data_IF_863077545616
#
_entry.id   IF_863077545616
#
_cell.length_a   1.000
_cell.length_b   1.000
_cell.length_c   1.000
_cell.angle_alpha   90.00
_cell.angle_beta   90.00
_cell.angle_gamma   90.00
#
_symmetry.space_group_name_H-M   'P 1'
#
loop_
_entity.id
_entity.type
_entity.pdbx_description
1 polymer ?
#
# COMPACT_ATOMS: atom_id res chain seq x y z
N UNK A 1 -3.94 8.91 22.75
CA UNK A 1 -3.78 8.27 21.57
C UNK A 1 -2.04 8.28 21.53
N UNK A 2 -1.50 7.27 21.95
CA UNK A 2 0.03 7.10 22.37
C UNK A 2 0.76 7.20 21.32
N UNK A 3 0.85 6.49 20.77
CA UNK A 3 1.28 6.21 19.32
C UNK A 3 1.24 7.00 17.94
N UNK A 4 0.41 7.46 18.04
CA UNK A 4 0.19 9.12 17.09
C UNK A 4 1.03 10.09 17.93
N UNK A 5 1.42 10.07 19.03
CA UNK A 5 1.86 11.55 20.03
C UNK A 5 3.64 11.03 19.44
N UNK A 6 4.03 9.81 19.42
CA UNK A 6 5.65 9.15 19.23
C UNK A 6 5.72 9.32 17.81
N UNK A 7 4.89 9.17 16.94
CA UNK A 7 5.09 9.61 15.76
C UNK A 7 5.28 11.11 15.26
N UNK A 8 5.22 12.37 15.98
CA UNK A 8 5.67 13.24 16.31
C UNK A 8 6.80 13.91 16.49
N UNK A 9 7.47 13.34 17.45
CA UNK A 9 9.03 13.04 17.93
C UNK A 9 10.26 12.25 17.59
N UNK A 10 10.07 11.63 16.85
CA UNK A 10 11.18 10.39 16.68
C UNK A 10 12.27 11.42 15.60
N UNK A 11 13.17 10.61 15.81
CA UNK A 11 14.31 11.41 15.00
C UNK A 11 15.21 10.07 14.09
N UNK A 12 16.54 10.62 13.23
CA UNK A 12 17.00 9.90 12.67
C UNK A 12 17.78 8.33 13.45
N UNK A 13 18.43 9.04 14.57
CA UNK A 13 18.80 8.44 15.79
C UNK A 13 17.89 7.51 16.72
N UNK A 14 16.90 7.74 16.47
CA UNK A 14 15.46 7.20 17.27
C UNK A 14 14.29 6.72 16.55
N UNK A 15 14.04 6.11 15.60
CA UNK A 15 13.63 6.20 14.79
C UNK A 15 12.09 4.91 15.72
N UNK A 16 11.08 5.94 15.36
CA UNK A 16 9.67 5.09 16.01
C UNK A 16 9.89 3.61 14.94
N UNK A 17 9.49 2.27 15.65
CA UNK A 17 9.10 1.03 15.32
C UNK A 17 7.54 0.68 13.69
N UNK A 18 8.57 -0.52 12.87
CA UNK A 18 7.12 0.00 12.22
C UNK A 18 5.83 -0.59 13.08
N UNK A 19 5.63 -1.27 14.16
CA UNK A 19 4.43 -1.78 14.40
C UNK A 19 3.81 -0.59 14.94
N UNK A 20 4.63 0.40 16.04
CA UNK A 20 3.60 1.67 16.54
C UNK A 20 3.93 2.32 15.77
N UNK A 21 4.02 2.45 14.30
CA UNK A 21 3.67 3.19 13.19
C UNK A 21 2.51 2.81 12.34
N UNK A 22 1.66 1.19 12.66
CA UNK A 22 1.08 0.63 12.40
C UNK A 22 -0.12 1.37 12.92
N UNK A 23 -0.04 0.88 14.73
CA UNK A 23 -0.73 1.38 15.36
C UNK A 23 -1.01 2.95 15.33
N UNK A 24 -0.48 3.63 15.38
CA UNK A 24 0.16 5.26 15.57
C UNK A 24 -1.09 5.44 13.90
N UNK A 25 -0.97 4.54 12.77
CA UNK A 25 -1.59 5.40 11.46
C UNK A 25 -3.30 4.77 12.10
N UNK A 26 -3.51 3.61 12.48
CA UNK A 26 -4.40 3.66 13.17
C UNK A 26 -5.22 4.31 14.02
N UNK A 27 -4.32 4.89 15.15
CA UNK A 27 -5.41 6.28 15.88
C UNK A 27 -5.35 7.38 15.20
N UNK A 28 -4.31 7.72 13.85
CA UNK A 28 -4.80 8.99 13.09
C UNK A 28 -6.34 8.59 12.66
N UNK A 29 -6.70 7.69 11.91
CA UNK A 29 -7.93 7.06 11.50
C UNK A 29 -9.21 6.91 12.15
N UNK A 30 -9.03 6.68 13.59
CA UNK A 30 -10.30 7.09 14.32
C UNK A 30 -10.56 8.61 15.04
N UNK A 31 -9.13 9.74 14.74
CA UNK A 31 -10.08 10.98 14.86
C UNK A 31 -10.04 11.74 13.01
N UNK A 32 -9.86 11.33 12.29
CA UNK A 32 -10.53 11.52 11.07
C UNK A 32 -11.61 11.02 10.26
N UNK A 33 -12.26 11.71 9.44
CA UNK A 33 -12.79 10.99 8.78
C UNK A 33 -12.49 10.73 7.51
N UNK A 34 -12.46 9.49 7.19
CA UNK A 34 -11.41 9.04 5.81
C UNK A 34 -12.93 9.21 4.25
N UNK A 35 -12.81 10.40 3.49
CA UNK A 35 -13.38 10.41 2.23
C UNK A 35 -13.54 8.61 2.32
N UNK A 36 -14.77 8.08 1.93
CA UNK A 36 -14.57 6.96 1.23
C UNK A 36 -15.07 7.10 0.01
N UNK A 37 -14.25 5.80 -1.19
CA UNK A 37 -14.09 5.97 -2.78
C UNK A 37 -15.31 5.03 -2.98
N UNK A 38 -16.05 5.40 -4.41
CA UNK A 38 -17.08 5.16 -4.56
C UNK A 38 -16.40 5.05 -5.82
N UNK A 39 -15.68 4.24 -6.83
CA UNK A 39 -14.81 3.87 -8.27
C UNK A 39 -15.95 2.88 -8.70
N UNK A 40 -17.61 2.30 -8.45
CA UNK A 40 -18.91 1.50 -8.75
C UNK A 40 -19.13 1.77 -10.31
N UNK A 41 -18.82 2.98 -10.49
CA UNK A 41 -18.90 4.06 -11.79
C UNK A 41 -18.14 3.73 -13.40
N UNK A 42 -16.91 3.09 -12.63
CA UNK A 42 -15.92 3.14 -13.67
C UNK A 42 -15.66 1.38 -13.71
N UNK A 43 -16.08 1.34 -15.25
CA UNK A 43 -16.04 -0.62 -15.82
C UNK A 43 -14.70 -0.79 -15.93
N UNK A 44 -13.86 -0.42 -16.97
CA UNK A 44 -12.34 -0.42 -17.12
C UNK A 44 -11.46 0.85 -17.24
N UNK A 45 -11.30 0.95 -15.88
CA UNK A 45 -10.21 2.40 -15.68
C UNK A 45 -8.71 1.47 -15.65
N UNK A 46 -7.62 2.47 -15.79
CA UNK A 46 -6.53 2.25 -16.32
C UNK A 46 -6.13 3.01 -14.85
N UNK A 47 -5.39 2.25 -13.67
CA UNK A 47 -4.70 2.01 -12.54
C UNK A 47 -3.37 2.61 -12.78
N UNK A 48 -2.72 3.96 -12.76
CA UNK A 48 -1.71 4.06 -12.72
C UNK A 48 -0.49 4.36 -11.31
N UNK A 49 0.39 3.71 -10.98
CA UNK A 49 1.27 4.10 -9.71
C UNK A 49 2.68 3.73 -10.12
N UNK A 50 3.63 4.05 -9.04
CA UNK A 50 4.77 3.64 -8.92
C UNK A 50 5.43 3.03 -7.23
N UNK A 51 5.80 1.54 -7.84
CA UNK A 51 6.32 1.04 -6.88
C UNK A 51 5.46 0.36 -5.90
N UNK A 52 5.52 0.24 -4.21
CA UNK A 52 3.91 0.11 -3.54
C UNK A 52 2.58 0.59 -3.43
N UNK A 53 2.76 1.81 -4.50
CA UNK A 53 1.40 2.42 -4.97
C UNK A 53 0.60 1.71 -5.85
N UNK A 54 1.24 1.31 -6.83
CA UNK A 54 0.74 0.19 -7.78
C UNK A 54 0.24 -1.38 -7.27
N UNK A 55 1.01 -1.71 -6.47
CA UNK A 55 1.08 -2.81 -5.77
C UNK A 55 -0.39 -2.52 -4.81
N UNK A 56 -0.43 -1.61 -3.59
CA UNK A 56 -1.59 -1.42 -2.89
C UNK A 56 -2.73 -1.15 -4.00
N UNK A 57 -2.42 -0.60 -4.82
CA UNK A 57 -3.87 -0.20 -6.01
C UNK A 57 -3.86 -1.15 -6.67
N UNK A 58 -3.16 -2.69 -6.73
CA UNK A 58 -3.78 -3.79 -7.20
C UNK A 58 -4.36 -4.63 -6.03
N UNK A 59 -4.25 -4.63 -5.11
CA UNK A 59 -4.94 -5.07 -4.08
C UNK A 59 -6.10 -4.72 -3.68
N UNK A 60 -6.43 -2.91 -3.58
CA UNK A 60 -7.42 -2.27 -3.24
C UNK A 60 -8.68 -2.36 -4.32
N UNK A 61 -8.12 -2.72 -5.82
CA UNK A 61 -8.86 -2.41 -6.54
C UNK A 61 -9.30 -4.53 -7.48
N UNK A 62 -9.06 -4.97 -6.48
CA UNK A 62 -8.89 -6.22 -7.27
C UNK A 62 -10.26 -7.09 -7.75
N UNK A 63 -11.32 -6.45 -7.17
CA UNK A 63 -12.68 -6.46 -7.75
C UNK A 63 -13.28 -5.72 -8.81
N UNK A 64 -12.80 -5.17 -9.57
CA UNK A 64 -12.42 -4.48 -10.92
C UNK A 64 -12.05 -4.58 -11.95
N UNK A 65 -12.64 -4.73 -13.33
CA UNK A 65 -11.75 -5.11 -14.20
C UNK A 65 -10.83 -4.22 -14.72
N UNK A 66 -9.52 -3.87 -13.77
CA UNK A 66 -8.82 -2.65 -14.18
C UNK A 66 -7.59 -3.23 -14.88
N UNK A 67 -6.81 -1.69 -15.83
CA UNK A 67 -5.81 -2.35 -16.03
C UNK A 67 -4.94 -1.63 -15.43
N UNK A 68 -3.74 -2.21 -14.61
CA UNK A 68 -2.47 -1.77 -14.17
C UNK A 68 -1.21 -1.60 -14.50
N UNK A 69 -0.78 -0.18 -14.45
CA UNK A 69 0.73 -0.28 -15.06
C UNK A 69 1.45 1.10 -13.99
N UNK A 70 2.55 1.01 -14.34
CA UNK A 70 3.81 1.63 -13.99
C UNK A 70 4.40 2.93 -14.86
N UNK A 71 5.20 3.10 -14.76
CA UNK A 71 5.66 4.33 -15.95
C UNK A 71 6.72 3.90 -16.88
N UNK A 72 6.88 2.45 -16.13
CA UNK A 72 7.88 1.37 -17.46
C UNK A 72 6.47 0.86 -18.87
N UNK A 73 5.08 0.80 -18.73
CA UNK A 73 4.14 0.38 -19.20
C UNK A 73 3.07 1.45 -19.77
N UNK A 74 2.60 2.10 -19.07
CA UNK A 74 2.22 3.71 -18.81
C UNK A 74 1.49 4.17 -20.75
N UNK A 75 2.46 4.28 -21.44
CA UNK A 75 2.32 4.07 -22.95
C UNK A 75 1.59 3.28 -23.63
N UNK A 76 1.66 2.36 -23.68
CA UNK A 76 1.22 1.51 -23.68
C UNK A 76 -0.19 1.16 -23.42
N UNK A 77 -0.17 0.97 -22.23
CA UNK A 77 -1.56 0.67 -21.44
C UNK A 77 -3.19 2.03 -21.54
N UNK A 78 -1.79 3.46 -22.11
CA UNK A 78 -3.36 4.30 -22.24
C UNK A 78 -4.04 3.67 -23.19
N UNK A 79 -3.10 3.20 -24.21
CA UNK A 79 -3.89 2.90 -25.68
C UNK A 79 -4.88 1.90 -25.56
N UNK A 80 -4.87 1.76 -24.94
CA UNK A 80 -6.05 0.51 -24.59
C UNK A 80 -7.43 0.64 -24.68
N UNK A 81 -8.21 0.04 -24.78
CA UNK A 81 -9.70 0.14 -24.25
C UNK A 81 -10.51 0.59 -23.07
N UNK A 82 -9.99 2.01 -22.18
CA UNK A 82 -10.22 2.65 -21.13
C UNK A 82 -11.42 3.63 -20.80
N UNK A 83 -11.77 3.39 -20.25
CA UNK A 83 -12.68 4.61 -19.51
C UNK A 83 -12.17 5.58 -18.80
N UNK A 84 -11.58 5.67 -17.91
CA UNK A 84 -10.95 6.59 -16.64
C UNK A 84 -9.54 6.20 -16.26
N UNK A 85 -8.33 7.33 -16.14
CA UNK A 85 -7.54 7.13 -15.21
C UNK A 85 -7.35 7.45 -13.59
N UNK A 86 -6.83 6.66 -13.08
CA UNK A 86 -6.66 6.55 -11.51
C UNK A 86 -5.24 7.05 -11.68
N UNK A 87 -4.46 7.65 -10.87
CA UNK A 87 -3.14 8.16 -10.13
C UNK A 87 -3.59 8.06 -8.85
N UNK A 88 -2.60 6.29 -8.80
CA UNK A 88 -2.05 6.38 -6.98
C UNK A 88 -0.59 6.59 -6.95
N UNK A 89 -0.54 7.94 -5.91
CA UNK A 89 0.84 8.54 -5.55
C UNK A 89 0.99 9.38 -4.07
N UNK A 90 1.81 9.02 -3.30
CA UNK A 90 1.71 9.38 -2.03
C UNK A 90 1.73 10.75 -1.65
N UNK A 91 3.17 11.16 -2.96
CA UNK A 91 3.55 12.67 -2.80
C UNK A 91 2.86 13.57 -3.81
N UNK A 92 2.27 12.76 -4.66
CA UNK A 92 1.80 13.19 -6.30
C UNK A 92 3.27 13.97 -6.90
N UNK A 93 4.32 13.34 -6.74
CA UNK A 93 5.19 13.79 -7.45
C UNK A 93 5.82 12.90 -8.09
N UNK A 94 6.84 13.05 -8.78
CA UNK A 94 8.06 12.25 -9.66
C UNK A 94 7.29 11.89 -11.06
N UNK A 95 6.72 10.40 -11.33
CA UNK A 95 5.60 9.89 -12.70
C UNK A 95 4.45 10.25 -12.34
N UNK A 96 4.14 10.62 -11.02
CA UNK A 96 2.22 10.92 -11.28
C UNK A 96 1.88 12.08 -12.29
N UNK A 97 2.88 13.84 -11.72
CA UNK A 97 2.58 13.97 -12.94
C UNK A 97 2.89 14.21 -14.19
N UNK A 98 3.81 13.36 -14.95
CA UNK A 98 3.93 12.51 -16.11
C UNK A 98 2.69 11.78 -16.54
N UNK A 99 2.06 11.19 -15.62
CA UNK A 99 1.11 10.51 -15.98
C UNK A 99 -0.32 11.64 -15.90
N UNK A 100 -0.46 12.30 -15.55
CA UNK A 100 -1.49 13.47 -14.97
C UNK A 100 -1.56 14.15 -16.68
N UNK A 101 -0.23 14.76 -17.08
CA UNK A 101 0.18 15.36 -18.31
C UNK A 101 -0.78 13.92 -19.87
N UNK A 102 0.00 12.80 -19.81
CA UNK A 102 -0.48 12.03 -20.63
C UNK A 102 -1.49 11.83 -20.96
N UNK A 103 -2.51 11.44 -19.53
CA UNK A 103 -3.93 10.81 -19.62
C UNK A 103 -4.50 12.51 -20.42
N UNK A 104 -4.27 13.83 -20.12
CA UNK A 104 -5.03 15.00 -20.35
C UNK A 104 -4.50 14.63 -21.68
N UNK A 105 -3.54 14.63 -22.41
CA UNK A 105 -3.32 14.51 -24.00
C UNK A 105 -3.67 13.53 -24.74
N UNK A 106 -4.10 12.89 -23.76
CA UNK A 106 -5.42 11.60 -24.55
C UNK A 106 -7.00 11.64 -23.88
N UNK A 107 -7.29 13.01 -23.18
CA UNK A 107 -8.69 12.95 -23.38
C UNK A 107 -9.13 12.35 -21.93
N UNK A 108 -8.54 11.32 -21.36
CA UNK A 108 -9.22 10.87 -20.42
C UNK A 108 -9.50 11.62 -19.02
N UNK A 109 -10.72 11.54 -18.23
CA UNK A 109 -10.79 12.00 -17.55
C UNK A 109 -10.09 11.38 -16.42
N UNK A 110 -8.98 11.95 -15.03
CA UNK A 110 -8.17 11.61 -14.73
C UNK A 110 -8.71 11.75 -13.15
N UNK A 111 -8.46 10.82 -12.05
CA UNK A 111 -8.52 11.06 -10.31
C UNK A 111 -7.10 11.07 -10.30
N UNK A 112 -6.44 12.13 -9.23
CA UNK A 112 -5.29 11.07 -8.31
C UNK A 112 -6.21 11.10 -7.12
N UNK A 113 -5.43 10.12 -6.48
CA UNK A 113 -5.16 10.01 -5.31
C UNK A 113 -3.97 10.18 -4.58
N UNK A 114 -3.59 10.95 -3.84
CA UNK A 114 -2.42 11.41 -2.39
C UNK A 114 -2.68 11.83 -1.34
N UNK A 115 -1.49 11.76 -0.63
CA UNK A 115 -1.38 12.16 0.84
C UNK A 115 -0.95 13.92 1.03
N UNK A 116 -0.63 14.38 -0.23
CA UNK A 116 -0.32 15.73 -0.20
C UNK A 116 -1.31 16.60 -1.37
N UNK A 117 -1.38 18.26 -0.47
CA UNK A 117 -1.91 18.50 -1.02
C UNK A 117 -0.88 19.95 -1.59
N UNK A 118 -1.46 20.46 -3.03
CA UNK A 118 -0.74 21.15 -3.96
C UNK A 118 0.49 20.82 -4.69
N UNK A 119 0.47 19.51 -4.68
CA UNK A 119 1.78 18.50 -5.34
C UNK A 119 1.32 18.77 -6.72
N UNK A 120 2.20 18.52 -7.88
CA UNK A 120 2.80 19.13 -8.97
C UNK A 120 0.71 18.14 -9.99
N UNK A 121 0.90 16.92 -9.51
CA UNK A 121 0.36 16.20 -10.34
C UNK A 121 -1.39 16.70 -9.87
N UNK A 122 -1.66 17.33 -8.41
CA UNK A 122 -3.14 18.09 -8.17
C UNK A 122 -3.26 19.12 -9.31
N UNK A 123 -1.78 20.15 -9.49
CA UNK A 123 -1.94 21.46 -10.30
C UNK A 123 -2.45 21.05 -12.05
N UNK A 124 -2.31 19.51 -12.53
CA UNK A 124 -2.58 18.99 -13.40
C UNK A 124 -4.00 18.68 -13.61
N UNK A 125 -4.34 17.73 -12.40
CA UNK A 125 -5.75 17.12 -12.58
C UNK A 125 -6.57 18.42 -12.38
N UNK A 126 -6.93 18.99 -11.65
CA UNK A 126 -7.40 19.91 -10.57
C UNK A 126 -8.00 19.10 -8.88
N UNK A 127 -8.43 20.43 -7.94
CA UNK A 127 -8.80 19.71 -7.00
C UNK A 127 -9.89 18.95 -6.76
N UNK A 128 -10.90 18.99 -7.77
CA UNK A 128 -12.46 18.31 -7.88
C UNK A 128 -12.07 16.96 -8.17
N UNK A 129 -11.19 16.59 -9.08
CA UNK A 129 -10.55 14.85 -8.77
C UNK A 129 -9.50 14.41 -8.36
N UNK A 130 -8.75 15.35 -6.83
CA UNK A 130 -8.04 14.89 -6.51
C UNK A 130 -8.99 14.58 -4.85
N UNK A 131 -8.54 13.37 -4.66
CA UNK A 131 -8.82 12.73 -3.48
C UNK A 131 -7.18 12.91 -2.45
N UNK A 132 -7.55 13.90 -1.24
CA UNK A 132 -6.49 13.41 0.06
C UNK A 132 -6.50 12.59 1.03
N UNK A 133 -5.79 11.65 0.90
CA UNK A 133 -5.66 11.08 2.54
C UNK A 133 -4.59 11.34 3.36
N UNK A 134 -5.13 11.94 4.96
CA UNK A 134 -4.26 12.13 5.97
C UNK A 134 -3.08 10.87 5.96
N UNK A 135 -2.15 11.29 6.48
CA UNK A 135 -0.73 10.82 6.41
C UNK A 135 -0.04 11.09 7.71
N UNK A 136 0.34 10.08 8.71
CA UNK A 136 1.26 10.55 9.66
C UNK A 136 2.84 11.44 9.38
N UNK A 137 3.66 11.58 10.08
CA UNK A 137 4.74 11.83 9.85
C UNK A 137 5.32 10.63 10.22
N UNK A 138 6.54 9.70 9.64
CA UNK A 138 6.82 8.17 9.72
C UNK A 138 8.11 8.12 8.59
N UNK A 139 8.94 7.17 9.41
CA UNK A 139 10.27 7.39 8.17
C UNK A 139 9.91 6.64 6.71
N UNK A 140 10.50 7.23 6.36
CA UNK A 140 10.17 7.25 4.59
C UNK A 140 9.78 5.74 3.82
N UNK A 141 10.29 4.66 4.40
CA UNK A 141 10.25 3.33 4.02
C UNK A 141 9.26 2.43 4.75
N UNK A 142 8.58 3.07 5.27
CA UNK A 142 7.51 3.07 6.16
C UNK A 142 5.86 2.73 5.47
N UNK A 143 5.32 4.36 4.99
CA UNK A 143 4.21 4.75 4.39
C UNK A 143 2.96 3.62 5.32
N UNK A 144 2.84 3.62 6.60
CA UNK A 144 1.69 2.66 6.99
C UNK A 144 0.64 3.47 6.88
N UNK A 145 0.37 4.96 6.83
CA UNK A 145 -0.51 5.66 7.53
C UNK A 145 -0.98 5.81 5.74
N UNK A 146 0.09 5.87 4.45
CA UNK A 146 -0.33 6.40 3.19
C UNK A 146 -1.67 4.97 3.12
N UNK A 147 -0.48 3.87 2.96
CA UNK A 147 -1.62 2.52 2.36
C UNK A 147 -2.62 1.96 3.11
N UNK A 148 -2.55 2.18 4.83
CA UNK A 148 -3.97 1.72 5.29
C UNK A 148 -5.16 3.00 5.24
N UNK A 149 -4.52 4.03 4.79
CA UNK A 149 -5.65 5.29 4.45
C UNK A 149 -6.57 4.82 3.33
N UNK A 150 -5.64 4.17 2.48
CA UNK A 150 -5.90 3.87 1.35
C UNK A 150 -7.17 2.65 1.38
N UNK A 151 -6.56 1.97 2.24
CA UNK A 151 -7.51 0.08 2.48
C UNK A 151 -8.57 0.76 2.97
N UNK A 152 -8.86 1.55 3.72
CA UNK A 152 -9.69 2.06 5.21
C UNK A 152 -10.96 2.88 3.85
N UNK A 153 -10.27 3.90 2.95
CA UNK A 153 -11.75 4.34 1.92
C UNK A 153 -12.10 3.40 1.26
N UNK A 154 -11.36 2.01 0.62
CA UNK A 154 -12.08 1.09 0.04
C UNK A 154 -12.56 0.38 0.61
N UNK A 155 -12.17 -0.42 2.10
CA UNK A 155 -13.14 -1.24 2.41
C UNK A 155 -13.62 -0.97 3.75
N UNK A 156 -13.97 0.02 4.18
CA UNK A 156 -14.71 0.94 4.89
C UNK A 156 -14.92 0.07 6.10
N UNK A 157 -13.46 -0.47 7.03
CA UNK A 157 -13.04 -1.02 8.06
C UNK A 157 -13.19 -0.18 9.20
N UNK A 158 -13.79 -0.35 10.36
CA UNK A 158 -13.13 0.58 12.02
C UNK A 158 -11.74 0.33 12.32
N UNK A 159 -10.93 1.49 11.81
CA UNK A 159 -10.03 1.36 12.53
C UNK A 159 -10.23 1.02 13.79
N UNK A 160 -10.42 1.47 14.62
CA UNK A 160 -10.44 1.09 15.97
C UNK A 160 -10.91 -0.70 16.56
N UNK A 161 -11.54 -1.12 15.04
CA UNK A 161 -11.87 -2.59 15.62
C UNK A 161 -10.49 -3.24 15.43
N UNK A 162 -9.58 -2.74 14.28
CA UNK A 162 -8.21 -3.37 13.99
C UNK A 162 -7.18 -3.19 15.08
N UNK A 163 -7.24 -1.78 15.41
CA UNK A 163 -6.72 -1.43 16.58
C UNK A 163 -6.85 -2.27 17.73
N UNK A 164 -7.94 -2.78 18.31
CA UNK A 164 -8.28 -3.51 19.55
C UNK A 164 -7.42 -4.61 18.94
N UNK A 165 -8.23 -5.75 17.57
CA UNK A 165 -7.69 -6.95 17.45
C UNK A 165 -5.92 -7.45 17.40
N UNK A 166 -4.98 -6.12 16.96
CA UNK A 166 -4.05 -6.28 17.15
C UNK A 166 -3.46 -7.09 18.39
N UNK A 167 -3.72 -5.43 19.39
CA UNK A 167 -3.31 -5.36 20.50
C UNK A 167 -3.63 -6.75 21.07
N UNK A 168 -4.77 -7.25 21.31
CA UNK A 168 -5.69 -7.94 22.12
C UNK A 168 -4.99 -9.84 21.55
N UNK A 169 -4.98 -9.76 20.39
CA UNK A 169 -5.01 -11.14 19.72
C UNK A 169 -3.19 -11.17 19.06
N UNK A 170 -3.20 -9.90 18.43
CA UNK A 170 -1.69 -10.42 17.42
C UNK A 170 -0.64 -9.96 18.17
N UNK A 171 -0.20 -8.87 19.29
CA UNK A 171 0.62 -8.51 20.08
C UNK A 171 0.98 -9.77 21.02
N UNK A 172 0.18 -10.61 21.80
CA UNK A 172 0.78 -11.08 22.83
C UNK A 172 1.17 -12.69 21.84
N UNK A 173 1.23 -12.89 21.00
CA UNK A 173 1.36 -13.99 19.95
C UNK A 173 3.04 -13.43 19.30
N UNK A 174 3.26 -12.96 19.08
CA UNK A 174 4.18 -12.15 18.54
C UNK A 174 5.31 -11.74 19.26
N UNK A 175 4.81 -11.11 20.63
CA UNK A 175 5.52 -10.86 21.49
C UNK A 175 6.32 -11.69 22.18
N UNK A 176 5.79 -13.25 22.30
CA UNK A 176 6.00 -14.14 23.10
C UNK A 176 6.86 -14.85 22.03
N UNK A 177 7.21 -14.77 20.71
CA UNK A 177 8.20 -15.17 19.95
C UNK A 177 9.50 -14.66 19.67
N UNK A 178 10.61 -15.25 19.36
CA UNK A 178 11.91 -14.91 19.18
C UNK A 178 12.52 -15.26 17.78
N UNK A 179 12.00 -14.43 17.45
CA UNK A 179 12.20 -13.99 15.59
C UNK A 179 13.89 -14.37 15.74
N UNK A 180 14.51 -13.86 16.44
CA UNK A 180 16.04 -13.73 15.93
C UNK A 180 16.81 -15.12 16.17
N UNK A 181 15.90 -16.34 16.28
CA UNK A 181 16.79 -17.47 16.41
C UNK A 181 16.51 -17.87 14.84
N UNK A 182 16.18 -17.09 13.79
CA UNK A 182 15.73 -17.78 12.63
C UNK A 182 16.42 -16.63 11.93
N UNK A 183 16.89 -17.46 10.62
CA UNK A 183 17.53 -17.21 9.85
C UNK A 183 17.17 -16.83 8.06
N UNK A 184 15.76 -17.54 8.20
CA UNK A 184 15.09 -17.36 6.91
C UNK A 184 13.45 -17.40 7.43
N UNK A 185 12.75 -17.28 6.35
CA UNK A 185 10.99 -16.65 6.96
C UNK A 185 10.72 -17.45 5.97
N UNK A 186 10.02 -18.01 5.84
CA UNK A 186 8.63 -18.16 4.54
C UNK A 186 7.04 -17.48 5.23
N UNK A 187 6.61 -16.77 4.40
CA UNK A 187 5.33 -16.03 4.55
C UNK A 187 4.67 -16.61 3.56
N UNK A 188 3.40 -17.28 3.93
CA UNK A 188 2.26 -17.84 3.46
C UNK A 188 1.11 -17.33 3.49
N UNK A 189 0.61 -16.62 2.30
CA UNK A 189 -0.38 -15.89 2.38
C UNK A 189 -1.93 -16.92 1.86
N UNK A 190 -3.20 -16.63 2.15
CA UNK A 190 -4.19 -17.07 1.78
C UNK A 190 -4.22 -16.92 0.14
N UNK A 191 -4.78 -17.81 -0.73
CA UNK A 191 -5.22 -16.96 -2.07
C UNK A 191 -5.56 -16.34 -2.51
N UNK A 192 -6.73 -15.90 -2.05
CA UNK A 192 -7.21 -14.36 -1.84
C UNK A 192 -6.89 -13.02 -1.69
N UNK A 193 -5.62 -13.26 -1.10
CA UNK A 193 -4.55 -11.92 -0.67
C UNK A 193 -3.34 -12.45 -1.69
N UNK A 194 -3.13 -13.38 -2.31
CA UNK A 194 -1.98 -12.94 -3.33
C UNK A 194 -1.40 -12.12 -3.82
N UNK A 195 -2.10 -10.76 -4.37
CA UNK A 195 -1.62 -9.36 -4.30
C UNK A 195 -0.45 -9.20 -3.44
N UNK A 196 -1.01 -9.48 -1.97
CA UNK A 196 0.02 -9.02 -0.83
C UNK A 196 1.34 -9.58 -0.72
N UNK A 197 1.46 -10.67 -1.61
CA UNK A 197 3.03 -11.54 -1.48
C UNK A 197 4.09 -10.04 -2.08
N UNK A 198 3.30 -9.25 -3.40
CA UNK A 198 4.36 -8.48 -3.74
C UNK A 198 5.14 -7.39 -3.00
N UNK A 199 3.78 -6.76 -2.04
CA UNK A 199 4.38 -5.83 -0.80
C UNK A 199 5.05 -6.06 -0.18
N UNK A 200 4.73 -7.63 0.45
CA UNK A 200 5.46 -8.32 1.85
C UNK A 200 7.21 -8.57 1.01
N UNK A 201 7.12 -8.91 0.15
CA UNK A 201 8.50 -8.79 -0.86
C UNK A 201 9.34 -7.72 -1.14
N UNK A 202 8.75 -6.58 -0.87
CA UNK A 202 9.18 -5.09 -1.31
C UNK A 202 9.29 -4.62 0.17
N UNK A 203 8.49 -4.58 1.28
CA UNK A 203 8.57 -4.24 2.57
C UNK A 203 9.92 -4.91 3.05
N UNK A 204 10.36 -6.32 3.00
CA UNK A 204 11.13 -7.05 3.60
C UNK A 204 12.75 -6.65 3.12
N UNK A 205 12.81 -6.07 2.06
CA UNK A 205 13.97 -5.57 1.49
C UNK A 205 14.26 -4.35 1.62
N UNK A 206 13.29 -3.67 1.68
CA UNK A 206 13.24 -1.89 2.36
C UNK A 206 14.19 -1.72 3.88
N UNK A 207 13.43 -2.80 4.54
CA UNK A 207 13.50 -2.86 6.29
C UNK A 207 14.40 -3.68 6.63
N UNK A 208 15.27 -4.99 6.25
CA UNK A 208 16.08 -5.82 6.57
C UNK A 208 17.09 -5.95 5.48
N UNK A 209 16.71 -5.41 4.00
CA UNK A 209 17.78 -5.79 2.98
C UNK A 209 17.81 -7.18 2.39
N UNK A 210 19.17 -7.47 2.34
CA UNK A 210 19.44 -8.92 1.19
C UNK A 210 19.80 -9.49 2.59
N UNK A 211 19.97 -9.40 3.75
CA UNK A 211 21.02 -9.85 4.78
C UNK A 211 20.29 -11.22 5.04
N UNK A 212 18.33 -11.33 5.56
CA UNK A 212 17.42 -12.30 5.94
C UNK A 212 16.76 -12.73 4.78
N UNK A 213 17.23 -14.23 4.77
CA UNK A 213 16.51 -15.44 3.52
C UNK A 213 14.89 -15.32 3.59
N UNK A 214 14.38 -14.61 2.77
CA UNK A 214 12.93 -14.68 2.85
C UNK A 214 12.53 -15.25 1.17
N UNK A 215 11.03 -15.95 1.68
CA UNK A 215 10.28 -16.31 0.39
C UNK A 215 8.90 -16.16 1.07
N UNK A 216 8.09 -15.33 0.03
CA UNK A 216 6.05 -15.11 0.06
C UNK A 216 5.27 -15.70 -0.78
N UNK A 217 4.49 -16.53 -0.35
CA UNK A 217 3.69 -17.38 -1.80
C UNK A 217 2.54 -17.53 -1.06
N UNK A 218 1.37 -17.67 -2.03
CA UNK A 218 -0.02 -17.70 -1.49
C UNK A 218 -0.14 -19.73 -1.20
N UNK A 219 -0.74 -20.05 -0.52
CA UNK A 219 -0.82 -21.53 -0.25
C UNK A 219 -0.94 -22.31 -1.47
N UNK A 220 -1.74 -22.19 -2.41
CA UNK A 220 -1.95 -22.67 -3.88
C UNK A 220 -0.27 -22.84 -4.60
N UNK A 221 0.33 -21.64 -4.53
CA UNK A 221 1.41 -21.89 -5.25
C UNK A 221 2.62 -22.68 -3.97
N UNK A 222 2.28 -22.60 -2.97
CA UNK A 222 3.38 -23.69 -2.19
C UNK A 222 2.85 -25.19 -2.41
N UNK A 223 2.04 -25.29 -2.47
CA UNK A 223 1.39 -26.69 -2.64
C UNK A 223 2.20 -27.38 -3.62
N UNK A 224 3.07 -26.93 -4.92
CA UNK A 224 3.52 -27.61 -5.95
C UNK A 224 5.26 -27.25 -5.49
N UNK A 225 5.85 -26.74 -4.87
CA UNK A 225 7.60 -26.61 -4.32
C UNK A 225 7.77 -27.48 -3.86
N UNK A 226 6.82 -27.92 -2.27
CA UNK A 226 6.89 -29.09 -1.42
C UNK A 226 7.26 -30.14 -1.48
N UNK A 227 6.92 -30.75 -2.98
CA UNK A 227 7.16 -32.04 -3.50
C UNK A 227 8.67 -32.07 -3.59
N UNK A 228 9.53 -30.72 -3.13
CA UNK A 228 10.97 -30.83 -3.28
C UNK A 228 11.32 -31.87 -1.65
N UNK A 229 12.38 -33.10 -2.29
CA UNK A 229 12.76 -33.41 -1.62
C UNK A 229 13.26 -32.71 -0.10
N UNK A 230 13.01 -32.59 1.12
CA UNK A 230 13.43 -31.93 2.26
C UNK A 230 15.30 -32.47 1.94
N UNK A 231 15.90 -31.67 2.61
CA UNK A 231 17.33 -31.26 3.17
C UNK A 231 17.45 -32.13 4.25
N UNK A 232 18.22 -33.15 4.38
CA UNK A 232 18.61 -34.16 5.70
C UNK A 232 19.49 -32.98 6.31
N UNK A 233 19.09 -31.77 6.16
CA UNK A 233 20.80 -30.80 7.03
C UNK A 233 19.52 -30.10 8.44
#
# INVERSE_FOLDING_TARGET
MKYLEQTKIFTQDNLISLDECVLAALELFQTVDIKKWDFSKFQKPLIAGSGNAIVTAQIIFSWIDAIFCDETNFDSAIQKDIDWVIILSASGEKHAPIFAEKSQKSWFETYLITCSKNSSAEKIIWEKHTIITPKNREPYTYNTSTYMGWVLANTWENPQEIYKYIQEKIDPIVNNFDFSQFSSYLLLTPNNFAGVNQLFRVKFIELFGRKIARDVFSYEHMKHPITVAPDDN
#
